data_IF_569466388655
#
_entry.id   IF_569466388655
#
_cell.length_a   1.000
_cell.length_b   1.000
_cell.length_c   1.000
_cell.angle_alpha   90.00
_cell.angle_beta   90.00
_cell.angle_gamma   90.00
#
_symmetry.space_group_name_H-M   'P 1'
#
loop_
_entity.id
_entity.type
_entity.pdbx_description
1 polymer ?
#
# COMPACT_ATOMS: atom_id res chain seq x y z
N UNK A 1 -13.36 -9.48 23.55
CA UNK A 1 -12.75 -10.37 24.36
C UNK A 1 -11.66 -11.08 24.02
N UNK A 2 -10.85 -10.88 23.65
CA UNK A 2 -9.07 -11.94 23.23
C UNK A 2 -8.06 -10.34 23.24
N UNK A 3 -7.75 -10.36 24.55
CA UNK A 3 -6.82 -10.10 25.30
C UNK A 3 -5.50 -10.83 24.91
N UNK A 4 -4.81 -10.73 24.13
CA UNK A 4 -3.15 -11.13 23.92
C UNK A 4 -2.03 -9.90 23.36
N UNK A 5 -1.29 -9.57 24.50
CA UNK A 5 -0.20 -8.58 24.63
C UNK A 5 0.60 -9.43 24.05
N UNK A 6 1.15 -9.47 23.12
CA UNK A 6 2.57 -10.50 22.70
C UNK A 6 3.84 -9.62 21.79
N UNK A 7 4.88 -9.51 22.13
CA UNK A 7 6.03 -8.70 21.97
C UNK A 7 6.86 -9.27 20.89
N UNK A 8 6.95 -7.88 20.25
CA UNK A 8 7.90 -8.35 18.74
C UNK A 8 9.18 -8.35 18.78
N UNK A 9 9.54 -9.28 18.08
CA UNK A 9 10.83 -9.63 17.41
C UNK A 9 11.41 -9.12 15.97
N UNK A 10 11.68 -7.68 15.67
CA UNK A 10 12.03 -7.26 14.90
C UNK A 10 13.15 -8.62 13.76
N UNK A 11 13.22 -9.08 12.84
CA UNK A 11 14.05 -9.82 12.32
C UNK A 11 14.90 -8.78 11.17
N UNK A 12 15.79 -8.42 11.76
CA UNK A 12 16.74 -7.68 10.78
C UNK A 12 17.44 -8.46 9.88
N UNK A 13 17.26 -8.95 8.83
CA UNK A 13 18.25 -9.47 7.40
C UNK A 13 18.74 -8.33 7.02
N UNK A 14 20.57 -8.85 6.84
CA UNK A 14 21.69 -8.23 6.55
C UNK A 14 21.18 -8.25 4.44
N UNK A 15 22.07 -7.50 3.35
CA UNK A 15 21.90 -7.21 2.48
C UNK A 15 22.84 -7.09 2.14
N UNK A 16 23.57 -8.70 1.10
CA UNK A 16 24.46 -9.26 0.59
C UNK A 16 24.22 -9.17 -0.82
N UNK A 17 24.90 -8.13 -1.48
CA UNK A 17 25.07 -7.66 -2.61
C UNK A 17 25.83 -9.00 -3.44
N UNK A 18 25.29 -9.17 -4.77
CA UNK A 18 25.81 -9.88 -5.61
C UNK A 18 25.71 -9.32 -7.36
N UNK A 19 26.84 -8.89 -7.91
CA UNK A 19 26.80 -9.00 -8.95
C UNK A 19 26.89 -9.54 -10.34
N UNK A 20 25.70 -9.79 -11.13
CA UNK A 20 25.83 -10.25 -12.07
C UNK A 20 26.64 -9.96 -12.87
N UNK A 21 27.74 -10.61 -13.77
CA UNK A 21 28.45 -10.08 -15.18
C UNK A 21 27.40 -10.77 -16.35
N UNK A 22 27.19 -9.77 -17.52
CA UNK A 22 26.79 -10.17 -18.63
C UNK A 22 27.99 -10.30 -19.51
N UNK A 23 28.12 -11.54 -20.34
CA UNK A 23 28.90 -12.22 -21.57
C UNK A 23 27.70 -12.58 -22.44
N UNK A 24 27.91 -11.84 -23.55
CA UNK A 24 27.91 -11.29 -24.89
C UNK A 24 28.21 -12.46 -25.78
N UNK A 25 27.17 -12.77 -26.36
CA UNK A 25 27.15 -13.75 -27.24
C UNK A 25 26.92 -13.00 -28.97
N UNK A 26 27.92 -12.98 -29.87
CA UNK A 26 27.33 -12.36 -31.32
C UNK A 26 27.47 -13.86 -32.04
N UNK A 27 26.37 -13.86 -33.05
CA UNK A 27 25.72 -14.60 -33.79
C UNK A 27 25.31 -14.20 -35.03
N UNK A 28 26.01 -14.45 -36.79
CA UNK A 28 26.48 -13.90 -37.80
C UNK A 28 24.76 -13.55 -38.16
N UNK A 29 24.97 -12.67 -39.23
CA UNK A 29 24.24 -12.54 -40.37
C UNK A 29 24.34 -13.18 -41.48
N UNK A 30 23.42 -13.99 -41.84
CA UNK A 30 23.02 -14.63 -43.26
C UNK A 30 22.36 -13.81 -43.89
N UNK A 31 22.86 -13.63 -45.27
CA UNK A 31 22.16 -12.64 -46.34
C UNK A 31 21.57 -13.71 -47.39
N UNK A 32 20.24 -13.66 -47.36
CA UNK A 32 20.14 -14.36 -48.65
C UNK A 32 18.61 -13.38 -49.24
N UNK A 33 18.71 -13.26 -50.51
CA UNK A 33 18.34 -12.18 -51.66
C UNK A 33 17.30 -13.04 -52.14
N UNK A 34 16.10 -13.25 -52.22
CA UNK A 34 14.99 -13.26 -54.09
C UNK A 34 14.06 -12.60 -53.59
N UNK A 35 13.44 -11.87 -55.02
CA UNK A 35 13.01 -11.00 -54.90
C UNK A 35 11.57 -11.85 -55.36
N UNK A 36 10.47 -10.71 -55.12
CA UNK A 36 8.98 -11.09 -56.41
C UNK A 36 8.40 -10.00 -56.14
N UNK A 37 8.11 -9.45 -56.76
CA UNK A 37 6.65 -8.49 -56.53
C UNK A 37 5.24 -8.79 -56.18
N UNK A 38 4.44 -7.85 -56.06
CA UNK A 38 3.06 -7.65 -56.24
C UNK A 38 2.88 -6.24 -55.32
N UNK A 39 2.53 -4.94 -55.98
CA UNK A 39 1.78 -3.91 -55.94
C UNK A 39 0.29 -4.34 -55.44
N UNK A 40 -0.09 -4.00 -54.70
CA UNK A 40 -1.99 -4.29 -53.98
C UNK A 40 -2.15 -2.81 -53.17
N UNK A 41 -2.53 -2.02 -53.91
CA UNK A 41 -3.14 -0.20 -53.46
C UNK A 41 -3.98 -0.71 -52.26
N UNK A 42 -4.41 -0.66 -51.50
CA UNK A 42 -5.42 -0.30 -50.49
C UNK A 42 -5.56 0.70 -49.92
N UNK A 43 -6.27 1.80 -50.23
CA UNK A 43 -6.68 3.16 -49.64
C UNK A 43 -7.64 2.78 -48.70
N UNK A 44 -7.05 2.82 -47.24
CA UNK A 44 -7.66 2.73 -46.18
C UNK A 44 -8.06 4.22 -45.35
N UNK A 45 -9.00 4.02 -45.50
CA UNK A 45 -9.78 5.72 -44.59
C UNK A 45 -9.04 5.90 -43.83
N UNK A 46 -8.82 6.85 -43.01
CA UNK A 46 -8.16 7.29 -41.67
C UNK A 46 -9.34 8.01 -41.22
N UNK A 47 -10.27 7.14 -40.20
CA UNK A 47 -11.01 7.74 -39.43
C UNK A 47 -10.77 7.86 -38.39
N UNK A 48 -10.53 9.03 -38.80
CA UNK A 48 -10.25 9.86 -37.02
C UNK A 48 -10.94 9.62 -35.99
N UNK A 49 -10.57 8.46 -35.60
CA UNK A 49 -11.30 8.44 -33.89
C UNK A 49 -10.95 9.65 -32.90
N UNK A 50 -11.17 10.60 -32.31
CA UNK A 50 -11.20 11.47 -31.52
C UNK A 50 -11.24 10.58 -30.20
N UNK A 51 -10.27 10.53 -29.64
CA UNK A 51 -10.23 9.48 -28.29
C UNK A 51 -9.71 10.69 -27.77
N UNK A 52 -11.14 11.26 -26.86
CA UNK A 52 -11.36 12.44 -25.91
C UNK A 52 -10.72 11.64 -24.67
N UNK A 53 -9.43 11.94 -24.84
CA UNK A 53 -8.39 11.25 -23.45
C UNK A 53 -8.96 12.35 -22.25
N UNK A 54 -9.68 11.53 -21.23
CA UNK A 54 -10.46 12.13 -20.11
C UNK A 54 -9.10 12.39 -19.54
N UNK A 55 -8.86 13.97 -19.37
CA UNK A 55 -7.80 14.12 -18.32
C UNK A 55 -7.76 13.57 -17.40
N UNK A 56 -6.99 13.07 -16.67
CA UNK A 56 -6.98 12.30 -15.60
C UNK A 56 -7.28 13.50 -13.97
N UNK A 57 -8.11 12.61 -13.85
CA UNK A 57 -8.94 13.96 -12.30
C UNK A 57 -7.43 13.86 -11.54
N UNK A 58 -7.49 15.30 -10.99
CA UNK A 58 -5.96 15.67 -10.07
C UNK A 58 -6.67 15.51 -8.98
N UNK A 59 -5.80 14.50 -8.12
CA UNK A 59 -5.85 14.40 -6.64
C UNK A 59 -5.09 15.43 -6.06
N UNK A 60 -5.96 14.95 -4.89
CA UNK A 60 -5.75 16.09 -3.93
C UNK A 60 -4.83 15.44 -2.86
N UNK A 61 -3.68 15.88 -2.57
CA UNK A 61 -3.16 15.45 -1.69
C UNK A 61 -3.21 15.68 -0.37
N UNK A 62 -3.13 15.14 1.19
CA UNK A 62 -2.95 15.33 2.37
C UNK A 62 -2.27 16.51 2.48
N UNK A 63 -2.39 17.71 3.14
CA UNK A 63 -2.02 18.83 3.85
C UNK A 63 -0.73 18.56 4.54
N UNK A 64 0.37 18.64 4.07
CA UNK A 64 1.95 18.96 4.72
C UNK A 64 1.79 19.04 5.91
N UNK A 65 2.21 18.20 7.15
CA UNK A 65 2.30 18.62 8.05
C UNK A 65 1.38 19.12 9.04
N UNK A 66 -0.15 18.24 8.25
CA UNK A 66 -1.45 18.25 9.08
C UNK A 66 -1.76 17.56 9.99
N UNK A 67 -2.29 17.96 11.32
CA UNK A 67 -2.19 17.07 12.61
C UNK A 67 -3.36 15.80 12.28
N UNK A 68 -2.74 14.87 11.75
CA UNK A 68 -3.23 13.42 12.13
C UNK A 68 -3.80 12.74 12.76
N UNK A 69 -4.65 11.89 12.42
CA UNK A 69 -5.57 11.18 13.48
C UNK A 69 -6.13 10.36 13.01
N UNK A 70 -5.47 8.60 13.64
CA UNK A 70 -5.44 7.42 12.97
C UNK A 70 -6.95 6.71 13.93
N UNK A 71 -7.60 6.40 13.18
CA UNK A 71 -8.83 6.10 13.87
C UNK A 71 -9.49 5.03 12.82
N UNK A 72 -8.60 3.88 12.96
CA UNK A 72 -8.53 2.20 12.41
C UNK A 72 -9.47 1.54 13.41
N UNK A 73 -9.52 1.22 14.21
CA UNK A 73 -9.55 0.68 15.62
C UNK A 73 -10.88 1.07 16.55
N UNK A 74 -11.31 2.25 15.83
CA UNK A 74 -12.61 3.15 16.03
C UNK A 74 -12.81 4.50 15.53
N UNK A 75 -14.16 4.83 15.01
CA UNK A 75 -14.91 6.28 15.07
C UNK A 75 -15.10 7.02 16.43
N UNK A 76 -14.38 8.53 16.09
CA UNK A 76 -14.42 9.46 17.21
C UNK A 76 -14.45 10.76 16.51
N UNK A 77 -15.49 11.88 17.20
CA UNK A 77 -15.30 13.44 16.78
C UNK A 77 -13.83 13.86 17.37
N UNK A 78 -13.11 14.11 15.58
CA UNK A 78 -11.72 14.66 15.89
C UNK A 78 -11.69 15.61 16.73
N UNK A 79 -10.61 15.83 17.08
CA UNK A 79 -10.39 17.49 17.56
C UNK A 79 -10.51 18.58 16.61
N UNK A 80 -10.41 19.81 16.85
CA UNK A 80 -10.69 21.00 15.55
C UNK A 80 -9.42 20.83 15.07
N UNK A 81 -8.32 20.83 15.83
CA UNK A 81 -7.48 21.37 15.54
C UNK A 81 -6.55 19.85 14.24
N UNK A 82 -6.92 18.54 14.28
CA UNK A 82 -7.03 17.71 13.54
C UNK A 82 -7.19 18.20 11.72
N UNK A 83 -6.16 17.83 10.82
CA UNK A 83 -6.68 18.33 9.31
C UNK A 83 -6.97 16.45 8.69
N UNK A 84 -6.27 15.59 9.44
CA UNK A 84 -5.99 14.46 8.13
C UNK A 84 -6.70 13.28 9.66
N UNK A 85 -7.44 12.62 8.76
CA UNK A 85 -8.15 11.44 9.53
C UNK A 85 -8.16 10.15 8.53
N UNK A 86 -7.51 9.31 9.07
CA UNK A 86 -7.58 8.28 8.79
C UNK A 86 -8.70 7.36 9.43
N UNK A 87 -9.55 6.29 8.44
CA UNK A 87 -10.70 5.69 8.85
C UNK A 87 -10.73 4.32 7.82
N UNK A 88 -10.96 3.39 8.79
CA UNK A 88 -11.24 1.97 8.09
C UNK A 88 -12.49 2.33 6.76
N UNK A 89 -12.66 1.69 5.59
CA UNK A 89 -13.10 1.68 4.34
C UNK A 89 -14.71 1.21 5.24
N UNK A 90 -15.40 1.11 6.28
CA UNK A 90 -16.48 0.72 6.84
C UNK A 90 -17.15 1.91 7.17
N UNK A 91 -16.44 2.72 7.59
CA UNK A 91 -16.72 3.60 8.15
C UNK A 91 -17.24 5.17 7.67
N UNK A 92 -17.83 6.33 8.35
CA UNK A 92 -17.99 7.70 7.59
C UNK A 92 -17.06 8.59 7.38
N UNK A 93 -16.84 8.70 6.47
CA UNK A 93 -15.65 10.42 6.77
C UNK A 93 -15.81 11.46 7.78
N UNK A 94 -15.00 11.94 8.86
CA UNK A 94 -14.78 12.97 9.22
C UNK A 94 -15.17 14.29 8.10
N UNK A 95 -16.73 15.32 8.86
CA UNK A 95 -16.77 16.33 8.08
C UNK A 95 -16.06 17.48 8.14
N UNK A 96 -15.25 18.27 7.38
CA UNK A 96 -14.36 19.15 7.06
C UNK A 96 -12.88 18.84 7.63
N UNK A 97 -12.41 17.83 7.42
CA UNK A 97 -11.39 16.73 7.07
C UNK A 97 -10.84 16.32 6.30
N UNK A 98 -9.67 16.50 6.00
CA UNK A 98 -9.16 15.71 4.50
C UNK A 98 -8.95 14.08 5.22
N UNK A 99 -9.96 13.30 4.21
CA UNK A 99 -10.09 11.54 4.96
C UNK A 99 -9.17 10.99 3.96
N UNK A 100 -8.82 9.79 4.72
CA UNK A 100 -7.94 8.70 4.27
C UNK A 100 -8.74 7.45 4.84
N UNK A 101 -9.09 7.03 3.43
CA UNK A 101 -9.81 5.19 3.63
C UNK A 101 -8.71 4.01 3.51
N UNK A 102 -8.96 3.90 4.82
CA UNK A 102 -8.09 2.23 5.06
C UNK A 102 -8.68 1.13 4.41
N UNK A 103 -7.83 0.49 3.72
CA UNK A 103 -8.16 -0.82 3.14
C UNK A 103 -7.23 -1.72 3.33
N UNK A 104 -7.50 -3.11 4.18
CA UNK A 104 -6.81 -4.42 4.44
C UNK A 104 -6.24 -4.97 2.64
N UNK A 105 -5.27 -4.70 1.67
CA UNK A 105 -5.56 -4.60 0.61
C UNK A 105 -4.57 -6.15 0.47
N UNK A 106 -3.81 -6.24 1.11
CA UNK A 106 -2.83 -7.60 0.51
C UNK A 106 -3.53 -9.14 2.08
N UNK A 107 -4.36 -8.95 2.91
CA UNK A 107 -4.35 -9.89 3.68
C UNK A 107 -6.21 -9.75 3.86
N UNK A 108 -6.38 -10.98 4.15
CA UNK A 108 -7.99 -11.31 4.69
C UNK A 108 -8.24 -10.66 6.06
N UNK A 109 -9.62 -10.13 6.63
CA UNK A 109 -10.07 -9.55 7.98
C UNK A 109 -10.85 -10.80 8.47
N UNK A 110 -10.97 -11.06 9.73
CA UNK A 110 -12.82 -11.89 9.74
C UNK A 110 -13.89 -11.18 9.59
N UNK A 111 -13.69 -9.46 9.69
CA UNK A 111 -15.24 -9.29 9.63
C UNK A 111 -15.50 -9.33 8.04
N UNK A 112 -14.11 -9.79 7.28
CA UNK A 112 -14.23 -10.03 5.45
C UNK A 112 -14.39 -11.48 5.10
N UNK A 113 -14.54 -12.31 6.32
CA UNK A 113 -14.49 -13.84 5.95
C UNK A 113 -14.76 -14.08 4.75
N UNK A 114 -16.60 -14.03 4.47
CA UNK A 114 -17.31 -14.27 3.48
C UNK A 114 -16.30 -13.61 2.50
N UNK A 115 -16.54 -12.97 2.30
CA UNK A 115 -15.37 -12.35 0.81
C UNK A 115 -14.35 -13.41 -0.11
N UNK A 116 -13.91 -13.70 1.34
CA UNK A 116 -12.58 -15.13 0.98
C UNK A 116 -13.10 -16.07 0.37
N UNK A 117 -14.28 -16.39 0.85
CA UNK A 117 -14.91 -17.99 0.71
C UNK A 117 -15.70 -17.96 -0.78
N UNK A 118 -16.13 -19.84 -0.98
CA UNK A 118 -16.55 -20.03 -2.29
C UNK A 118 -15.10 -19.99 -3.03
N UNK A 119 -15.47 -18.89 -4.16
CA UNK A 119 -14.86 -19.19 -5.43
C UNK A 119 -13.48 -18.04 -5.62
N UNK A 120 -13.59 -17.29 -4.40
CA UNK A 120 -12.27 -16.22 -3.98
C UNK A 120 -11.33 -16.99 -2.96
N UNK A 121 -11.23 -18.53 -2.51
CA UNK A 121 -10.59 -18.84 -1.67
C UNK A 121 -9.38 -19.43 -2.14
N UNK A 122 -9.07 -19.26 -3.58
CA UNK A 122 -7.89 -19.41 -3.99
C UNK A 122 -7.04 -18.13 -3.71
N UNK A 123 -7.65 -17.11 -3.70
CA UNK A 123 -6.99 -15.77 -3.51
C UNK A 123 -6.34 -15.80 -2.42
N UNK A 124 -6.29 -16.66 -1.40
CA UNK A 124 -5.53 -17.18 -0.07
C UNK A 124 -4.08 -17.40 -0.60
N UNK A 125 -3.06 -17.12 -0.04
CA UNK A 125 -1.65 -17.54 -0.01
C UNK A 125 -1.70 -18.94 0.38
N UNK A 126 -1.48 -20.19 -0.20
CA UNK A 126 -1.01 -21.32 0.33
C UNK A 126 0.27 -22.18 0.00
N UNK A 127 0.91 -22.53 1.23
CA UNK A 127 1.71 -23.07 0.88
C UNK A 127 1.76 -24.49 -0.12
N UNK A 128 3.13 -24.97 -0.45
CA UNK A 128 2.86 -26.29 -1.23
C UNK A 128 1.99 -27.60 -0.34
N UNK A 129 1.85 -27.40 0.87
CA UNK A 129 0.93 -28.62 1.94
C UNK A 129 -0.79 -28.06 1.73
N UNK A 130 -0.66 -26.78 0.96
CA UNK A 130 -2.44 -26.41 0.60
C UNK A 130 -2.82 -25.76 1.34
N UNK A 131 -1.75 -25.64 2.95
CA UNK A 131 -2.03 -24.80 4.17
C UNK A 131 -2.08 -22.98 3.77
N UNK A 132 -2.93 -22.65 4.29
CA UNK A 132 -3.33 -21.31 4.12
C UNK A 132 -1.92 -20.00 4.97
N UNK A 133 -1.11 -19.37 4.45
CA UNK A 133 -0.38 -18.52 4.83
C UNK A 133 -0.52 -17.96 5.66
N UNK A 134 -0.69 -17.55 6.96
CA UNK A 134 -1.25 -16.94 8.55
C UNK A 134 -0.20 -15.63 8.32
N UNK A 135 -0.28 -14.45 9.04
CA UNK A 135 0.51 -13.23 9.40
C UNK A 135 0.50 -13.93 10.60
N UNK A 136 1.55 -13.55 11.17
CA UNK A 136 2.38 -14.31 12.65
C UNK A 136 1.79 -13.54 13.58
N UNK A 137 0.97 -12.11 13.54
CA UNK A 137 0.77 -11.31 14.28
C UNK A 137 -0.75 -11.49 14.56
N UNK A 138 -1.33 -11.51 13.38
CA UNK A 138 -2.72 -11.36 13.06
C UNK A 138 -3.50 -12.74 12.59
N UNK A 139 -4.93 -12.32 12.85
CA UNK A 139 -5.48 -13.70 13.31
C UNK A 139 -6.10 -13.33 11.25
N UNK A 140 -5.20 -13.22 10.54
CA UNK A 140 -5.28 -12.83 9.42
C UNK A 140 -4.66 -13.18 8.03
N UNK A 141 -5.12 -14.14 6.68
CA UNK A 141 -4.54 -14.84 5.90
C UNK A 141 -4.02 -13.73 4.69
N UNK A 142 -2.50 -14.24 4.29
CA UNK A 142 -2.11 -13.43 3.22
C UNK A 142 -2.79 -13.84 2.08
N UNK A 143 -3.08 -12.79 0.84
CA UNK A 143 -3.72 -12.80 -0.32
C UNK A 143 -2.59 -13.08 -1.12
N UNK A 144 -2.86 -14.13 -2.51
CA UNK A 144 -1.91 -14.98 -3.45
C UNK A 144 -2.00 -13.55 -4.29
N UNK A 145 -0.60 -13.02 -4.18
CA UNK A 145 -0.46 -12.43 -5.18
C UNK A 145 0.69 -12.78 -6.44
N UNK A 146 0.76 -13.90 -6.52
CA UNK A 146 1.63 -14.98 -7.26
C UNK A 146 1.60 -14.55 -8.50
N UNK A 147 0.29 -14.87 -9.71
CA UNK A 147 -0.16 -14.76 -10.82
C UNK A 147 -0.68 -13.40 -11.34
N UNK A 148 -0.61 -12.83 -12.44
CA UNK A 148 -1.85 -12.01 -12.98
C UNK A 148 -3.33 -12.10 -13.24
N UNK A 149 -3.40 -13.26 -13.36
CA UNK A 149 -5.03 -13.62 -12.78
C UNK A 149 -5.46 -13.56 -11.49
N UNK A 150 -4.73 -14.00 -10.58
CA UNK A 150 -5.17 -13.51 -8.88
C UNK A 150 -4.97 -12.47 -8.87
N UNK A 151 -4.15 -11.63 -9.11
CA UNK A 151 -4.04 -10.18 -9.00
C UNK A 151 -4.91 -9.34 -9.92
N UNK A 152 -5.66 -9.61 -10.50
CA UNK A 152 -6.77 -9.05 -11.40
C UNK A 152 -7.46 -9.39 -10.47
N UNK A 153 -8.52 -10.74 -9.91
CA UNK A 153 -9.44 -10.68 -9.21
C UNK A 153 -9.02 -10.36 -7.94
N UNK A 154 -8.11 -10.13 -7.24
CA UNK A 154 -7.86 -9.43 -5.76
C UNK A 154 -8.03 -7.96 -6.30
N UNK A 155 -7.93 -7.40 -7.21
CA UNK A 155 -8.26 -5.88 -7.39
C UNK A 155 -9.64 -5.44 -7.90
N UNK A 156 -9.79 -6.69 -8.56
CA UNK A 156 -11.77 -6.32 -8.66
C UNK A 156 -12.24 -6.03 -7.30
N UNK A 157 -12.05 -7.17 -6.32
CA UNK A 157 -12.52 -6.56 -4.78
C UNK A 157 -12.02 -5.80 -4.13
N UNK A 158 -10.86 -5.01 -4.20
CA UNK A 158 -10.56 -4.03 -3.59
C UNK A 158 -11.09 -3.28 -4.72
N UNK A 159 -10.91 -2.51 -5.47
CA UNK A 159 -11.68 -2.09 -6.58
C UNK A 159 -13.29 -1.22 -5.99
N UNK A 160 -13.86 -2.34 -6.25
CA UNK A 160 -15.54 -2.29 -5.26
C UNK A 160 -15.74 -1.70 -4.00
N UNK A 161 -14.54 -2.04 -3.00
CA UNK A 161 -14.07 -0.85 -1.55
C UNK A 161 -13.58 0.67 -2.19
N UNK A 162 -12.56 0.58 -2.88
CA UNK A 162 -12.50 2.09 -3.09
C UNK A 162 -13.78 2.30 -4.04
N UNK A 163 -14.08 2.36 -4.38
CA UNK A 163 -15.53 2.35 -4.77
C UNK A 163 -16.56 3.22 -3.96
N UNK A 164 -16.53 2.77 -3.11
CA UNK A 164 -17.55 2.75 -1.43
C UNK A 164 -16.36 3.72 -1.12
N UNK A 165 -15.42 3.86 -0.95
CA UNK A 165 -14.70 5.44 -0.75
C UNK A 165 -14.83 6.34 -0.96
N UNK A 166 -14.93 6.59 -2.46
CA UNK A 166 -14.94 7.44 -3.42
C UNK A 166 -16.15 7.78 -3.37
N UNK A 167 -17.30 7.13 -3.11
CA UNK A 167 -18.79 7.36 -3.05
C UNK A 167 -19.12 7.92 -1.61
N UNK A 168 -18.08 7.83 -0.61
CA UNK A 168 -18.83 8.49 0.72
C UNK A 168 -18.37 9.39 0.90
N UNK A 169 -16.81 9.91 -0.21
CA UNK A 169 -16.51 11.46 0.01
C UNK A 169 -15.04 11.25 0.43
N UNK A 170 -14.39 10.14 0.41
CA UNK A 170 -12.75 9.98 1.25
C UNK A 170 -12.14 10.62 -0.13
N UNK A 171 -10.87 11.21 0.67
CA UNK A 171 -10.12 11.60 -0.65
C UNK A 171 -8.76 11.02 -0.83
N UNK A 172 -8.47 9.54 -0.37
CA UNK A 172 -7.12 8.96 -0.42
C UNK A 172 -7.91 7.37 -0.03
N UNK A 173 -6.88 6.65 -0.44
CA UNK A 173 -6.76 5.11 -0.06
C UNK A 173 -5.62 5.05 0.87
N UNK A 174 -5.65 4.39 1.95
CA UNK A 174 -4.24 3.48 2.36
C UNK A 174 -4.38 2.04 2.54
N UNK A 175 -3.33 1.51 1.21
CA UNK A 175 -3.93 0.25 0.98
C UNK A 175 -2.53 -0.88 1.67
N UNK A 176 -3.41 -1.01 2.76
CA UNK A 176 -2.52 -1.82 4.07
C UNK A 176 -1.97 -3.45 3.50
N UNK A 177 -0.76 -3.36 4.24
CA UNK A 177 -0.37 -4.79 4.11
C UNK A 177 0.63 -4.71 2.96
N UNK A 178 1.01 -3.64 2.50
CA UNK A 178 1.71 -4.12 1.18
C UNK A 178 3.05 -4.89 0.87
N UNK A 179 3.68 -4.86 2.20
CA UNK A 179 4.76 -5.41 2.14
C UNK A 179 4.81 -7.21 2.60
N UNK A 180 3.20 -8.21 2.25
CA UNK A 180 3.11 -8.83 2.69
C UNK A 180 4.29 -10.04 2.39
N UNK A 181 4.67 -9.53 1.34
CA UNK A 181 5.60 -11.15 0.81
C UNK A 181 7.02 -10.84 1.80
N UNK A 182 7.01 -9.83 2.94
CA UNK A 182 7.82 -10.50 3.69
C UNK A 182 7.78 -11.47 4.12
N UNK A 183 6.19 -11.60 4.88
CA UNK A 183 5.81 -12.84 5.90
C UNK A 183 5.26 -13.60 4.97
N UNK A 184 5.98 -13.91 3.59
CA UNK A 184 4.79 -15.18 2.96
C UNK A 184 6.37 -16.33 3.33
N UNK A 185 7.55 -16.60 3.72
CA UNK A 185 7.98 -17.56 3.46
C UNK A 185 7.16 -18.92 4.64
N UNK A 186 7.50 -20.61 3.78
CA UNK A 186 6.97 -21.39 4.96
C UNK A 186 8.19 -22.37 4.09
N UNK A 187 8.54 -22.92 4.90
CA UNK A 187 9.47 -24.10 4.56
C UNK A 187 10.54 -23.58 4.12
N UNK A 188 11.22 -22.33 4.37
CA UNK A 188 12.23 -22.12 3.70
C UNK A 188 12.21 -21.33 2.43
N UNK A 189 11.06 -21.50 1.56
CA UNK A 189 10.54 -21.11 0.20
C UNK A 189 9.51 -19.76 0.84
N UNK A 190 10.49 -18.64 -0.21
CA UNK A 190 9.80 -17.58 -0.26
C UNK A 190 8.52 -17.47 -1.46
N UNK A 191 6.95 -17.44 -1.00
CA UNK A 191 6.15 -17.53 -1.69
C UNK A 191 6.07 -16.46 -2.63
N UNK A 192 5.55 -15.34 -2.03
CA UNK A 192 5.69 -14.14 -3.06
C UNK A 192 6.89 -13.40 -3.08
N UNK A 193 6.72 -12.46 -4.36
CA UNK A 193 7.60 -11.68 -4.55
C UNK A 193 7.63 -10.13 -4.19
N UNK A 194 8.46 -9.57 -4.19
CA UNK A 194 8.30 -8.17 -4.33
C UNK A 194 7.76 -7.26 -5.56
N UNK A 195 8.08 -8.20 -6.09
CA UNK A 195 7.41 -7.57 -7.56
C UNK A 195 5.86 -7.65 -7.78
N UNK A 196 5.34 -8.86 -7.25
CA UNK A 196 4.27 -9.47 -6.94
C UNK A 196 2.90 -8.48 -6.30
N UNK A 197 3.50 -7.84 -5.38
CA UNK A 197 2.94 -7.12 -4.19
C UNK A 197 3.07 -5.51 -5.03
N UNK A 198 4.02 -5.43 -6.08
CA UNK A 198 4.13 -4.05 -6.72
C UNK A 198 2.95 -3.84 -8.08
N UNK A 199 3.10 -4.89 -8.71
CA UNK A 199 2.78 -5.25 -10.10
C UNK A 199 0.87 -4.92 -9.18
N UNK A 200 0.55 -5.65 -8.09
CA UNK A 200 -1.47 -5.89 -7.60
C UNK A 200 -1.27 -3.60 -7.02
N UNK A 201 -0.10 -3.47 -6.88
CA UNK A 201 0.07 -1.68 -6.03
C UNK A 201 -0.65 -0.76 -7.48
N UNK A 202 0.13 -1.54 -8.42
CA UNK A 202 -0.09 -0.22 -9.90
C UNK A 202 -1.57 -0.66 -10.26
N UNK A 203 -2.35 -2.11 -9.81
CA UNK A 203 -3.05 -1.59 -10.27
C UNK A 203 -4.60 -0.71 -9.18
N UNK A 204 -4.12 -0.81 -8.09
CA UNK A 204 -4.95 -0.48 -6.91
C UNK A 204 -5.00 1.32 -7.40
N UNK A 205 -3.58 1.86 -7.21
CA UNK A 205 -3.70 3.33 -7.73
C UNK A 205 -3.79 3.51 -9.05
N UNK A 206 -4.00 2.87 -10.49
CA UNK A 206 -4.42 3.16 -11.41
C UNK A 206 -5.98 3.33 -11.14
N UNK A 207 -6.74 2.50 -10.41
CA UNK A 207 -7.91 2.76 -10.26
C UNK A 207 -8.26 3.59 -9.02
N UNK A 208 -7.71 4.49 -8.04
CA UNK A 208 -7.99 4.88 -7.39
C UNK A 208 -7.22 6.91 -8.05
N UNK A 209 -7.06 6.67 -8.65
CA UNK A 209 -6.58 8.11 -9.33
C UNK A 209 -7.56 8.08 -10.37
N UNK A 210 -8.26 7.07 -11.30
CA UNK A 210 -9.48 7.42 -11.82
C UNK A 210 -10.57 7.97 -11.07
N UNK A 211 -10.75 7.02 -9.86
CA UNK A 211 -11.85 7.59 -8.63
C UNK A 211 -11.29 9.36 -8.48
N UNK A 212 -10.56 9.51 -9.13
CA UNK A 212 -9.62 11.13 -8.09
C UNK A 212 -9.67 10.62 -6.77
N UNK A 213 -9.28 10.20 -6.10
CA UNK A 213 -8.42 9.71 -4.68
C UNK A 213 -6.69 9.58 -4.79
N UNK A 214 -5.87 10.15 -3.98
CA UNK A 214 -4.84 9.88 -3.81
C UNK A 214 -4.67 8.48 -3.45
N UNK A 215 -3.24 8.17 -3.06
CA UNK A 215 -3.23 6.23 -3.11
C UNK A 215 -2.09 6.74 -2.02
N UNK A 216 -1.80 6.43 -0.85
CA UNK A 216 -0.56 6.03 -0.02
C UNK A 216 0.26 5.22 -0.34
N UNK A 217 1.66 5.00 -0.30
CA UNK A 217 2.74 3.62 -0.04
C UNK A 217 2.42 3.65 1.39
N UNK A 218 1.93 2.69 1.99
CA UNK A 218 2.19 2.05 3.76
C UNK A 218 3.03 1.72 3.89
N UNK A 219 4.08 2.03 5.25
CA UNK A 219 5.35 1.24 4.83
C UNK A 219 6.12 0.79 4.09
N UNK A 220 6.93 -0.42 3.96
CA UNK A 220 7.78 -0.75 3.04
C UNK A 220 8.49 -0.15 2.23
N UNK A 221 9.84 0.60 3.00
CA UNK A 221 10.60 1.39 2.53
C UNK A 221 11.75 0.86 1.19
N UNK A 222 11.51 -0.12 1.67
CA UNK A 222 12.30 -1.16 0.51
C UNK A 222 11.82 -0.82 -1.40
N UNK A 223 10.65 -0.35 -1.28
CA UNK A 223 10.48 0.17 -3.01
C UNK A 223 11.24 1.42 -3.07
N UNK A 224 11.40 2.55 -2.46
CA UNK A 224 11.86 3.44 -2.65
C UNK A 224 11.54 4.09 -3.72
N UNK A 225 12.13 5.11 -4.37
CA UNK A 225 11.49 5.39 -5.93
C UNK A 225 10.67 5.27 -6.69
N UNK A 226 10.66 3.64 -6.63
CA UNK A 226 9.87 2.82 -7.35
C UNK A 226 8.23 2.84 -6.65
N UNK A 227 8.15 3.07 -5.48
CA UNK A 227 7.02 3.35 -5.35
C UNK A 227 6.51 4.29 -5.69
N UNK A 228 6.37 5.66 -5.77
CA UNK A 228 6.00 6.74 -6.49
C UNK A 228 6.54 6.59 -7.72
N UNK A 229 7.56 6.20 -8.76
CA UNK A 229 7.59 6.11 -10.08
C UNK A 229 7.01 5.11 -10.84
N UNK A 230 7.09 4.04 -10.20
CA UNK A 230 6.37 2.91 -10.94
C UNK A 230 5.08 2.41 -10.51
N UNK A 231 4.81 2.72 -8.72
CA UNK A 231 3.18 2.05 -8.17
C UNK A 231 2.10 3.26 -9.13
N UNK A 232 2.76 4.62 -8.35
CA UNK A 232 2.76 5.82 -8.47
C UNK A 232 1.44 6.30 -6.84
N UNK A 233 2.48 5.58 -6.19
CA UNK A 233 1.64 6.29 -5.05
C UNK A 233 1.91 7.96 -4.99
N UNK A 234 1.26 8.57 -4.18
CA UNK A 234 0.91 10.14 -4.05
C UNK A 234 1.83 10.70 -2.15
N UNK A 235 1.91 10.00 -1.65
CA UNK A 235 2.08 10.20 -0.11
C UNK A 235 2.83 8.75 -0.06
N UNK A 236 3.17 9.02 2.06
CA UNK A 236 3.37 7.50 2.81
C UNK A 236 2.73 7.77 3.84
N UNK A 237 2.48 6.59 4.70
CA UNK A 237 2.25 6.56 5.54
C UNK A 237 2.54 5.40 6.13
N UNK A 238 4.11 5.67 7.79
CA UNK A 238 4.98 5.34 7.61
C UNK A 238 4.69 4.67 9.02
N UNK A 239 4.20 3.66 9.75
CA UNK A 239 4.79 3.05 11.11
C UNK A 239 6.14 2.58 11.45
N UNK A 240 6.69 3.41 12.75
CA UNK A 240 7.64 3.02 13.33
C UNK A 240 9.04 3.21 12.63
N UNK A 241 9.14 4.57 11.24
CA UNK A 241 10.12 4.54 10.63
C UNK A 241 11.02 5.37 11.72
N UNK A 242 11.08 6.18 12.90
CA UNK A 242 12.10 6.25 13.42
C UNK A 242 12.56 5.38 14.58
N UNK A 243 11.53 4.38 15.36
CA UNK A 243 12.19 3.15 15.55
C UNK A 243 13.33 2.33 14.99
N UNK A 244 12.55 2.37 14.07
CA UNK A 244 13.67 1.55 12.93
C UNK A 244 14.68 2.21 11.98
N UNK A 245 14.75 3.27 12.46
CA UNK A 245 16.17 4.40 11.53
C UNK A 245 15.63 4.05 9.94
N UNK A 246 14.28 4.30 10.00
CA UNK A 246 13.63 3.92 8.21
C UNK A 246 13.43 5.45 7.61
N UNK A 247 12.82 6.25 8.68
CA UNK A 247 11.96 7.71 7.67
C UNK A 247 12.63 8.25 6.77
N UNK A 248 14.25 8.12 6.08
CA UNK A 248 14.88 8.94 5.32
C UNK A 248 14.28 8.23 3.96
N UNK A 249 13.97 6.92 4.21
CA UNK A 249 13.79 5.96 2.67
C UNK A 249 12.51 6.47 2.49
N UNK A 250 11.38 7.40 3.38
CA UNK A 250 9.95 7.78 2.87
C UNK A 250 10.02 8.98 2.22
N UNK A 251 10.67 9.91 3.24
CA UNK A 251 10.94 11.28 2.87
C UNK A 251 11.55 11.93 1.62
N UNK A 252 13.53 11.08 1.53
CA UNK A 252 13.83 11.28 -0.31
C UNK A 252 13.01 11.27 -1.21
N UNK A 253 11.80 10.22 -0.82
CA UNK A 253 10.65 9.95 -1.94
C UNK A 253 9.87 10.92 -2.31
N UNK A 254 9.09 11.47 -1.29
CA UNK A 254 7.78 11.86 -1.06
C UNK A 254 8.06 13.04 -0.04
N UNK A 255 8.66 13.64 0.21
CA UNK A 255 9.58 14.56 0.72
C UNK A 255 8.43 14.89 1.87
N UNK A 256 7.43 15.88 1.87
CA UNK A 256 6.79 16.36 2.97
C UNK A 256 5.56 16.23 3.02
N UNK A 257 4.88 14.62 2.17
CA UNK A 257 3.97 14.31 2.20
C UNK A 257 3.98 12.54 2.94
N UNK A 258 4.39 12.75 3.77
CA UNK A 258 4.80 11.57 4.66
C UNK A 258 3.51 12.09 5.95
N UNK A 259 3.60 10.86 6.48
CA UNK A 259 2.71 10.46 7.96
C UNK A 259 3.19 9.92 8.43
N UNK A 260 3.88 9.60 9.45
CA UNK A 260 4.54 9.09 10.62
C UNK A 260 4.03 8.70 11.71
N UNK A 261 3.46 7.65 12.19
CA UNK A 261 3.36 6.89 13.44
C UNK A 261 4.14 6.34 14.16
N UNK A 262 4.56 6.57 15.57
CA UNK A 262 4.88 5.57 16.59
C UNK A 262 4.06 5.01 17.34
N UNK A 263 4.66 4.10 18.10
CA UNK A 263 3.05 3.05 19.10
C UNK A 263 4.54 3.27 20.43
N UNK A 264 2.72 3.10 21.09
CA UNK A 264 3.42 3.30 22.81
C UNK A 264 3.88 2.01 23.45
N UNK A 265 4.24 0.97 23.01
CA UNK A 265 5.13 -0.23 23.23
C UNK A 265 5.91 -0.47 22.46
N UNK A 266 6.86 0.96 22.19
CA UNK A 266 8.26 1.32 21.74
C UNK A 266 8.54 2.24 22.36
N UNK A 267 9.70 2.59 22.76
CA UNK A 267 10.45 3.16 23.77
C UNK A 267 9.93 4.75 23.32
N UNK A 268 9.45 5.35 23.87
CA UNK A 268 8.93 6.54 23.45
C UNK A 268 10.15 7.33 23.56
N UNK A 269 11.00 7.35 23.00
CA UNK A 269 12.30 8.21 22.50
C UNK A 269 12.62 8.29 20.93
N UNK A 270 11.33 7.10 20.73
CA UNK A 270 11.29 6.90 19.31
C UNK A 270 10.59 8.31 18.75
N UNK A 271 9.48 8.15 19.30
CA UNK A 271 8.79 9.75 19.01
C UNK A 271 8.95 10.76 19.43
N UNK A 272 9.91 10.88 20.24
CA UNK A 272 10.50 12.23 20.44
C UNK A 272 11.58 12.55 20.12
N UNK A 273 12.66 11.56 19.20
CA UNK A 273 13.29 11.77 18.22
C UNK A 273 12.38 12.23 16.92
N UNK A 274 11.67 11.74 16.87
CA UNK A 274 10.59 11.79 15.35
C UNK A 274 10.44 13.47 15.58
N UNK A 275 9.20 13.85 16.35
CA UNK A 275 9.03 15.36 16.74
C UNK A 275 10.43 15.71 16.40
N UNK A 276 11.03 15.82 17.13
CA UNK A 276 12.64 16.87 17.26
C UNK A 276 13.00 16.81 15.50
N UNK A 277 13.42 15.78 15.23
CA UNK A 277 13.83 15.73 13.50
C UNK A 277 12.69 16.17 12.29
N UNK A 278 11.58 16.11 12.70
CA UNK A 278 10.75 15.74 11.66
C UNK A 278 9.34 16.20 10.96
N UNK A 279 9.16 16.66 12.80
CA UNK A 279 7.67 16.90 13.70
C UNK A 279 7.12 18.47 13.06
N UNK A 280 8.43 19.79 12.51
CA UNK A 280 8.38 20.72 11.96
C UNK A 280 7.70 20.58 10.30
N UNK A 281 8.28 19.42 9.72
CA UNK A 281 8.26 19.22 8.14
C UNK A 281 6.99 18.12 7.66
N UNK A 282 6.89 17.61 8.83
CA UNK A 282 5.70 16.17 8.50
C UNK A 282 4.49 15.91 9.91
N UNK A 283 4.00 14.76 9.78
CA UNK A 283 2.81 14.87 10.40
C UNK A 283 3.31 13.37 11.37
N UNK A 284 3.28 13.73 12.77
CA UNK A 284 3.96 12.93 13.49
C UNK A 284 2.77 12.73 14.62
N UNK A 285 2.99 11.20 14.65
CA UNK A 285 1.41 11.03 16.38
C UNK A 285 2.34 9.78 17.01
N UNK A 286 2.13 9.77 17.91
CA UNK A 286 2.14 8.40 19.28
C UNK A 286 0.52 7.98 19.03
N UNK A 287 0.46 6.50 18.98
CA UNK A 287 -0.93 6.13 19.28
C UNK A 287 0.08 4.42 20.05
N UNK A 288 -1.28 3.86 20.75
CA UNK A 288 -1.42 3.17 20.67
C UNK A 288 -1.53 1.74 19.68
N UNK A 289 -0.88 0.75 20.16
CA UNK A 289 -0.92 -0.33 19.18
C UNK A 289 -2.36 -0.89 18.56
N UNK A 290 -3.35 -0.96 19.19
CA UNK A 290 -4.85 -1.51 18.48
C UNK A 290 -5.29 -0.40 18.21
N UNK A 291 -4.96 0.95 18.08
CA UNK A 291 -5.48 2.02 17.36
C UNK A 291 -6.99 2.31 18.26
N UNK A 292 -7.17 2.11 19.01
CA UNK A 292 -8.51 1.90 19.63
C UNK A 292 -9.29 3.59 19.89
N UNK A 293 -10.49 3.81 20.04
CA UNK A 293 -11.39 4.37 19.64
C UNK A 293 -11.14 5.88 21.20
N UNK A 294 -11.81 6.92 21.23
CA UNK A 294 -11.10 7.33 22.28
C UNK A 294 -12.23 7.03 23.23
N UNK A 295 -11.75 7.41 24.17
CA UNK A 295 -12.61 7.00 25.60
C UNK A 295 -12.41 5.38 26.06
N UNK A 296 -11.75 4.58 25.18
CA UNK A 296 -11.10 3.47 25.51
C UNK A 296 -9.93 3.25 26.50
N UNK A 297 -9.96 2.31 28.04
CA UNK A 297 -8.84 2.55 28.80
C UNK A 297 -7.36 2.40 27.87
N UNK A 298 -6.89 2.10 27.17
CA UNK A 298 -5.61 1.84 26.51
C UNK A 298 -5.74 3.12 25.27
N UNK A 299 -6.34 4.34 25.22
CA UNK A 299 -6.27 4.97 24.19
C UNK A 299 -5.35 5.88 24.56
N UNK A 300 -4.47 5.88 23.53
CA UNK A 300 -3.09 6.90 23.84
C UNK A 300 -2.86 7.72 22.20
N UNK A 301 -2.96 9.23 22.47
CA UNK A 301 -2.77 10.03 21.29
C UNK A 301 -2.30 10.87 21.86
N UNK A 302 -0.62 10.91 20.73
CA UNK A 302 -0.14 12.72 20.81
C UNK A 302 0.33 12.73 19.67
N UNK A 303 0.77 14.11 18.96
CA UNK A 303 1.10 14.66 18.02
C UNK A 303 2.08 15.43 18.06
N UNK A 304 3.22 15.64 16.88
CA UNK A 304 3.66 16.97 16.57
C UNK A 304 4.09 16.48 15.19
#
# INVERSE_FOLDING_TARGET
MSTLSRRILAAAIAVGVVAASVTGVAIAANAGTESSSAAASSAAAASSAATSSAAAKKVTLPPVNGRFDYQIGGVYPPAASVKIVDRDRTAKPAAGKYNICYVNAYQTQPDDAKTWSGRNSDLILRNSKGVKVGDPEWDEYLLDTSTAAKRTRIAAIMNAWIDGCAAKGFHAIEPDNLDSWTRSKSAGTQLLTKADNVALARLLATHAHGKGLAIAQKNTPQLGIAGKKTVGFDFAIAEECQMYTECDAYTDVFGRNVIEIEYTDNPLKAYTTACAKQGTRISVILRDRDVVAKGKPDYVYKSC
#
